data_IF_551782564348
#
_entry.id   IF_551782564348
#
_cell.length_a   1.000
_cell.length_b   1.000
_cell.length_c   1.000
_cell.angle_alpha   90.00
_cell.angle_beta   90.00
_cell.angle_gamma   90.00
#
_symmetry.space_group_name_H-M   'P 1'
#
loop_
_entity.id
_entity.type
_entity.pdbx_description
1 polymer ?
#
# COMPACT_ATOMS: atom_id res chain seq x y z
N UNK A 1 -2.02 -38.87 -10.41
CA UNK A 1 -2.39 -38.11 -9.16
C UNK A 1 -2.14 -36.55 -9.02
N UNK A 2 -1.34 -36.56 -8.50
CA UNK A 2 -0.58 -35.05 -8.25
C UNK A 2 -1.41 -34.12 -9.33
N UNK A 3 -1.23 -34.21 -10.61
CA UNK A 3 -1.30 -33.38 -11.68
C UNK A 3 -3.40 -33.51 -11.66
N UNK A 4 -3.92 -34.50 -11.34
CA UNK A 4 -5.41 -34.65 -11.61
C UNK A 4 -5.49 -34.11 -10.27
N UNK A 5 -5.74 -33.86 -9.00
CA UNK A 5 -5.74 -33.31 -7.92
C UNK A 5 -6.03 -31.95 -7.92
N UNK A 6 -4.59 -30.87 -8.77
CA UNK A 6 -4.10 -30.30 -9.24
C UNK A 6 -5.40 -29.31 -10.19
N UNK A 7 -5.71 -29.91 -11.23
CA UNK A 7 -6.65 -29.68 -12.35
C UNK A 7 -8.20 -30.22 -11.98
N UNK A 8 -8.02 -31.24 -11.38
CA UNK A 8 -9.57 -31.62 -11.36
C UNK A 8 -10.32 -30.98 -9.71
N UNK A 9 -9.53 -30.75 -8.43
CA UNK A 9 -10.11 -30.89 -7.49
C UNK A 9 -9.49 -29.08 -6.93
N UNK A 10 -8.93 -28.39 -7.21
CA UNK A 10 -8.10 -27.41 -7.02
C UNK A 10 -8.45 -26.47 -8.34
N UNK A 11 -8.68 -26.76 -9.31
CA UNK A 11 -9.55 -26.19 -10.50
C UNK A 11 -8.51 -25.31 -10.89
N UNK A 12 -6.57 -25.72 -11.18
CA UNK A 12 -5.61 -24.94 -11.65
C UNK A 12 -6.03 -25.41 -13.23
N UNK A 13 -5.80 -24.22 -14.68
CA UNK A 13 -5.93 -24.58 -15.92
C UNK A 13 -5.11 -24.95 -15.81
N UNK A 14 -5.48 -25.97 -17.09
CA UNK A 14 -4.29 -26.80 -18.03
C UNK A 14 -3.03 -25.56 -18.66
N UNK A 15 -3.37 -25.06 -19.05
CA UNK A 15 -2.36 -23.69 -19.34
C UNK A 15 -1.40 -23.06 -18.15
N UNK A 16 -1.60 -22.93 -17.56
CA UNK A 16 -0.92 -22.65 -16.13
C UNK A 16 -0.49 -23.22 -15.15
N UNK A 17 -0.71 -24.87 -15.67
CA UNK A 17 0.00 -25.93 -14.66
C UNK A 17 1.40 -26.55 -14.92
N UNK A 18 1.89 -26.26 -15.86
CA UNK A 18 3.71 -26.36 -16.19
C UNK A 18 4.17 -24.73 -15.19
N UNK A 19 3.51 -23.53 -15.41
CA UNK A 19 4.29 -22.63 -14.41
C UNK A 19 3.99 -22.80 -13.33
N UNK A 20 2.92 -23.27 -12.76
CA UNK A 20 2.84 -23.52 -11.42
C UNK A 20 3.98 -24.56 -10.69
N UNK A 21 3.84 -25.56 -11.20
CA UNK A 21 4.64 -26.54 -11.07
C UNK A 21 6.03 -25.92 -10.92
N UNK A 22 6.82 -25.14 -12.31
CA UNK A 22 7.86 -25.14 -11.99
C UNK A 22 8.43 -24.07 -11.30
N UNK A 23 7.17 -22.85 -10.54
CA UNK A 23 7.73 -22.63 -9.92
C UNK A 23 7.33 -22.56 -8.47
N UNK A 24 7.29 -24.09 -7.96
CA UNK A 24 6.74 -24.86 -6.63
C UNK A 24 7.13 -26.16 -6.75
N UNK A 25 8.52 -26.90 -7.08
CA UNK A 25 8.19 -28.03 -7.79
C UNK A 25 7.81 -28.89 -6.73
N UNK A 26 8.05 -28.69 -5.21
CA UNK A 26 8.10 -29.37 -3.97
C UNK A 26 6.61 -29.70 -4.12
N UNK A 27 5.77 -28.95 -4.88
CA UNK A 27 4.35 -29.63 -4.37
C UNK A 27 4.37 -31.08 -5.01
N UNK A 28 4.76 -31.30 -5.75
CA UNK A 28 4.75 -32.95 -6.25
C UNK A 28 5.34 -33.98 -5.03
N UNK A 29 6.12 -33.58 -4.13
CA UNK A 29 6.47 -34.55 -2.80
C UNK A 29 5.71 -34.42 -1.68
N UNK A 30 4.52 -33.76 -1.21
CA UNK A 30 3.67 -33.42 -0.53
C UNK A 30 2.71 -34.77 -0.93
N UNK A 31 2.18 -35.46 0.27
CA UNK A 31 1.14 -36.30 0.43
C UNK A 31 -0.10 -35.46 -0.20
N UNK A 32 -0.89 -35.82 -0.94
CA UNK A 32 -2.20 -35.27 -1.23
C UNK A 32 -3.26 -35.67 -0.26
N UNK A 33 -3.64 -36.68 0.79
CA UNK A 33 -4.51 -36.95 1.69
C UNK A 33 -3.70 -35.90 2.69
N UNK A 34 -2.93 -35.97 3.10
CA UNK A 34 -2.20 -35.86 4.58
C UNK A 34 -1.05 -34.58 4.57
N UNK A 35 -1.33 -33.61 3.45
CA UNK A 35 -0.81 -32.20 3.25
C UNK A 35 -1.17 -31.25 2.17
N UNK A 36 -2.04 -31.86 1.16
CA UNK A 36 -2.68 -31.08 -0.12
C UNK A 36 -4.13 -30.34 0.13
N UNK A 37 -5.08 -31.44 0.34
CA UNK A 37 -6.44 -31.67 0.34
C UNK A 37 -6.83 -31.21 2.40
N UNK A 38 -6.37 -31.23 2.98
CA UNK A 38 -6.36 -30.68 4.31
C UNK A 38 -6.08 -29.23 3.75
N UNK A 39 -4.77 -28.61 3.35
CA UNK A 39 -4.98 -27.17 3.13
C UNK A 39 -6.14 -26.99 2.41
N UNK A 40 -6.85 -27.34 0.89
CA UNK A 40 -7.09 -26.91 0.21
C UNK A 40 -8.86 -27.10 1.54
N UNK A 41 -9.23 -27.66 2.10
CA UNK A 41 -10.60 -27.73 2.31
C UNK A 41 -10.19 -26.24 3.67
N UNK A 42 -9.15 -26.12 4.58
CA UNK A 42 -9.13 -25.41 5.30
C UNK A 42 -9.16 -23.72 4.75
N UNK A 43 -8.67 -23.24 3.51
CA UNK A 43 -8.68 -22.47 2.63
C UNK A 43 -10.27 -22.44 2.04
N UNK A 44 -10.74 -23.17 1.78
CA UNK A 44 -12.31 -23.07 1.65
C UNK A 44 -13.31 -22.89 2.69
N UNK A 45 -13.46 -24.14 3.47
CA UNK A 45 -14.00 -23.87 4.97
C UNK A 45 -14.10 -23.08 6.07
N UNK A 46 -12.89 -23.06 6.26
CA UNK A 46 -12.62 -21.70 7.38
C UNK A 46 -11.87 -20.30 6.72
N UNK A 47 -11.38 -20.21 5.74
CA UNK A 47 -11.01 -18.81 5.31
C UNK A 47 -11.85 -18.41 4.62
N UNK A 48 -13.07 -19.23 4.19
CA UNK A 48 -14.12 -18.80 2.97
C UNK A 48 -13.47 -18.28 2.16
N UNK A 49 -12.34 -19.25 1.35
CA UNK A 49 -12.38 -18.74 -0.32
C UNK A 49 -13.26 -19.63 -1.04
N UNK A 50 -13.97 -19.04 -2.29
CA UNK A 50 -14.44 -19.86 -3.03
C UNK A 50 -13.84 -20.83 -4.00
N UNK A 51 -14.15 -21.90 -4.07
CA UNK A 51 -13.58 -22.66 -5.05
C UNK A 51 -13.31 -22.33 -6.24
N UNK A 52 -13.71 -21.91 -6.78
CA UNK A 52 -14.25 -21.26 -8.12
C UNK A 52 -12.69 -20.40 -7.87
N UNK A 53 -12.28 -19.39 -7.37
CA UNK A 53 -11.12 -18.77 -7.12
C UNK A 53 -9.70 -19.23 -6.45
N UNK A 54 -9.56 -20.81 -6.06
CA UNK A 54 -8.83 -21.75 -5.43
C UNK A 54 -7.83 -21.93 -6.65
N UNK A 55 -8.19 -22.53 -7.59
CA UNK A 55 -7.44 -22.76 -8.80
C UNK A 55 -6.54 -21.36 -9.23
N UNK A 56 -7.01 -20.14 -9.36
CA UNK A 56 -6.05 -18.87 -9.44
C UNK A 56 -5.02 -18.86 -8.20
N UNK A 57 -5.82 -18.69 -7.12
CA UNK A 57 -5.12 -18.52 -5.98
C UNK A 57 -3.50 -19.65 -5.55
N UNK A 58 -3.89 -20.98 -6.08
CA UNK A 58 -3.01 -21.47 -6.08
C UNK A 58 -1.98 -21.86 -7.25
N UNK A 59 -2.54 -21.41 -8.60
CA UNK A 59 -1.26 -20.87 -9.67
C UNK A 59 -0.43 -19.87 -9.52
N UNK A 60 -1.38 -18.77 -8.25
CA UNK A 60 -0.01 -17.75 -8.20
C UNK A 60 0.50 -17.82 -7.23
N UNK A 61 0.61 -18.75 -6.23
CA UNK A 61 1.11 -19.11 -5.35
C UNK A 61 1.59 -20.29 -4.64
N UNK A 62 1.68 -21.19 -5.81
CA UNK A 62 1.55 -22.69 -4.83
C UNK A 62 2.02 -22.96 -3.65
N UNK A 63 3.05 -22.13 -3.23
CA UNK A 63 4.18 -22.21 -1.25
C UNK A 63 2.63 -22.85 -1.05
N UNK A 64 1.43 -21.77 -0.90
CA UNK A 64 0.40 -21.88 0.34
C UNK A 64 -0.31 -23.20 0.58
N UNK A 65 0.07 -24.60 -0.15
CA UNK A 65 -0.55 -26.03 -0.18
C UNK A 65 0.61 -26.22 0.53
N UNK A 66 2.01 -26.22 0.52
CA UNK A 66 3.16 -26.67 1.79
C UNK A 66 2.99 -25.96 3.16
N UNK A 67 2.36 -25.19 3.55
CA UNK A 67 2.05 -25.02 4.94
C UNK A 67 1.23 -25.84 5.50
N UNK A 68 1.64 -26.04 6.66
CA UNK A 68 0.66 -26.33 7.74
C UNK A 68 -0.19 -25.34 8.30
N UNK A 69 -1.40 -26.66 7.94
CA UNK A 69 -2.36 -25.49 8.53
C UNK A 69 -2.95 -24.78 10.23
N UNK A 70 -2.29 -26.27 11.02
CA UNK A 70 -2.27 -25.96 12.33
C UNK A 70 -1.06 -24.97 12.86
N UNK A 71 0.01 -25.11 12.32
CA UNK A 71 1.26 -24.39 13.32
C UNK A 71 1.65 -23.00 12.27
N UNK A 72 0.89 -22.73 11.11
CA UNK A 72 0.62 -22.02 10.33
C UNK A 72 -0.06 -20.88 9.92
N UNK A 73 -0.78 -21.75 9.05
CA UNK A 73 -2.31 -20.75 8.35
C UNK A 73 -3.35 -20.68 9.57
N UNK A 74 -3.52 -21.75 10.78
CA UNK A 74 -4.30 -20.97 11.90
C UNK A 74 -3.77 -19.95 12.24
N UNK A 75 -2.72 -19.93 13.00
CA UNK A 75 -2.09 -18.96 13.94
C UNK A 75 -2.21 -17.61 12.91
N UNK A 76 -1.75 -17.74 11.90
CA UNK A 76 -1.23 -16.38 11.23
C UNK A 76 -3.05 -15.71 10.90
N UNK A 77 -3.92 -16.71 10.36
CA UNK A 77 -5.28 -16.36 10.31
C UNK A 77 -6.19 -15.95 11.90
N UNK A 78 -5.75 -16.27 12.83
CA UNK A 78 -5.83 -15.84 14.18
C UNK A 78 -5.57 -14.44 14.31
N UNK A 79 -4.49 -14.32 14.05
CA UNK A 79 -3.38 -13.31 14.55
C UNK A 79 -4.41 -11.85 13.51
N UNK A 80 -4.23 -12.36 12.20
CA UNK A 80 -4.87 -10.84 11.23
C UNK A 80 -6.31 -10.56 11.71
N UNK A 81 -7.69 -12.18 12.15
CA UNK A 81 -8.81 -11.72 12.80
C UNK A 81 -8.73 -10.49 14.19
N UNK A 82 -8.30 -11.45 15.58
CA UNK A 82 -8.03 -10.87 16.50
C UNK A 82 -7.51 -9.84 17.38
N UNK A 83 -6.19 -9.53 16.44
CA UNK A 83 -5.12 -8.70 16.63
C UNK A 83 -5.37 -8.00 16.07
N UNK A 84 -5.42 -7.48 14.51
CA UNK A 84 -4.97 -6.97 13.64
C UNK A 84 -6.31 -6.35 13.64
N UNK A 85 -7.52 -7.19 13.44
CA UNK A 85 -9.33 -6.65 12.96
C UNK A 85 -9.74 -6.36 12.16
N UNK A 86 -9.09 -7.54 11.88
CA UNK A 86 -10.29 -7.85 9.85
C UNK A 86 -11.13 -9.08 10.39
N UNK A 87 -12.03 -8.37 9.97
CA UNK A 87 -13.25 -8.77 9.60
C UNK A 87 -13.51 -10.58 9.10
N UNK A 88 -13.53 -11.50 10.24
CA UNK A 88 -13.39 -13.19 9.98
C UNK A 88 -14.15 -13.40 8.44
N UNK A 89 -14.82 -13.07 7.72
CA UNK A 89 -15.62 -13.25 6.45
C UNK A 89 -14.78 -12.28 5.57
N UNK A 90 -14.10 -11.51 5.84
CA UNK A 90 -12.93 -11.27 4.91
C UNK A 90 -11.30 -11.57 5.02
N UNK A 91 -11.18 -12.62 5.75
CA UNK A 91 -10.20 -13.63 5.82
C UNK A 91 -9.70 -14.01 4.11
N UNK A 92 -10.66 -14.44 3.79
CA UNK A 92 -10.52 -15.15 2.58
C UNK A 92 -10.16 -14.17 1.60
N UNK A 93 -10.58 -12.68 1.82
CA UNK A 93 -10.46 -12.28 0.74
C UNK A 93 -8.95 -11.26 0.66
N UNK A 94 -8.55 -11.38 2.09
CA UNK A 94 -6.90 -10.71 2.00
C UNK A 94 -6.36 -11.87 1.75
N UNK A 95 -5.96 -13.17 1.66
CA UNK A 95 -5.52 -14.45 1.60
C UNK A 95 -5.17 -14.32 -0.07
N UNK A 96 -6.58 -14.11 -0.15
CA UNK A 96 -6.33 -14.20 -2.22
C UNK A 96 -6.07 -12.46 -2.66
N UNK A 97 -5.76 -11.37 -1.90
CA UNK A 97 -5.12 -10.29 -2.49
C UNK A 97 -3.46 -10.50 -2.05
N UNK A 98 -3.51 -10.46 -1.07
CA UNK A 98 -1.20 -11.27 -0.78
C UNK A 98 -1.34 -12.16 -0.07
N UNK A 99 -1.42 -13.35 -0.97
CA UNK A 99 -0.67 -14.68 -0.45
C UNK A 99 0.35 -15.16 0.44
N UNK A 100 1.41 -14.35 -0.04
CA UNK A 100 2.51 -14.24 0.62
C UNK A 100 2.30 -14.03 1.99
N UNK A 101 1.68 -13.36 2.58
CA UNK A 101 0.90 -12.69 4.07
C UNK A 101 1.11 -13.94 4.74
N UNK A 102 0.51 -15.51 4.43
CA UNK A 102 0.51 -16.54 4.86
C UNK A 102 1.76 -17.12 5.43
N UNK A 103 2.73 -16.97 4.50
CA UNK A 103 4.01 -16.73 4.74
C UNK A 103 4.94 -16.29 5.60
N UNK A 104 4.13 -15.09 5.86
CA UNK A 104 5.04 -14.14 6.61
C UNK A 104 4.80 -14.32 8.66
N UNK A 105 6.18 -14.56 8.89
CA UNK A 105 6.68 -14.47 10.75
C UNK A 105 5.55 -13.11 11.20
N UNK A 106 4.52 -13.53 11.74
CA UNK A 106 3.64 -12.68 12.63
C UNK A 106 4.69 -11.90 13.69
N UNK A 107 5.13 -12.46 14.37
CA UNK A 107 6.15 -11.48 15.26
C UNK A 107 7.57 -10.65 14.62
N UNK A 108 8.07 -10.75 13.60
CA UNK A 108 9.12 -10.60 12.91
C UNK A 108 8.61 -9.73 11.82
N UNK A 109 7.63 -9.86 10.93
CA UNK A 109 7.24 -9.03 9.86
C UNK A 109 5.60 -8.10 10.22
N UNK A 110 4.79 -8.62 10.16
CA UNK A 110 3.69 -8.25 10.59
C UNK A 110 3.07 -7.25 11.69
N UNK A 111 3.47 -7.66 13.15
CA UNK A 111 3.23 -7.17 13.97
C UNK A 111 4.23 -5.90 14.26
N UNK A 112 5.22 -6.19 13.86
CA UNK A 112 6.07 -4.23 13.90
C UNK A 112 5.37 -2.99 13.27
N UNK A 113 4.63 -3.50 12.16
CA UNK A 113 3.80 -3.22 11.20
C UNK A 113 3.10 -2.35 11.83
N UNK A 114 1.86 -3.52 12.56
CA UNK A 114 0.55 -3.03 13.08
C UNK A 114 1.20 -2.41 14.24
N UNK A 115 1.92 -3.00 14.61
CA UNK A 115 2.36 -1.83 16.43
C UNK A 115 2.96 -0.09 15.49
N UNK A 116 3.24 0.14 14.61
CA UNK A 116 3.69 1.10 13.94
C UNK A 116 2.19 2.33 13.59
N UNK A 117 1.26 1.33 13.15
CA UNK A 117 0.26 2.06 13.12
C UNK A 117 -0.99 2.69 13.46
N UNK A 118 -0.86 1.63 14.93
CA UNK A 118 -1.58 1.54 16.27
C UNK A 118 -1.07 2.66 17.08
N UNK A 119 0.50 2.76 17.06
CA UNK A 119 0.88 3.47 18.03
C UNK A 119 1.63 4.78 17.65
N UNK A 120 2.72 4.68 16.48
CA UNK A 120 3.35 6.00 15.94
C UNK A 120 2.30 6.56 14.79
N UNK A 121 1.13 6.13 14.32
CA UNK A 121 0.11 7.07 13.20
C UNK A 121 -1.29 6.98 14.01
N UNK A 122 -1.45 6.38 15.35
CA UNK A 122 -2.13 6.84 16.00
C UNK A 122 -3.72 6.48 15.17
N UNK A 123 -3.80 5.06 14.58
CA UNK A 123 -4.89 4.18 13.73
C UNK A 123 -5.75 3.84 15.28
N UNK A 124 -7.21 3.46 15.00
CA UNK A 124 -7.66 2.80 15.70
C UNK A 124 -7.13 1.15 15.09
N UNK A 125 -7.65 0.26 16.01
CA UNK A 125 -7.73 -1.48 16.00
C UNK A 125 -8.42 -1.83 14.50
N UNK A 126 -9.74 -1.06 14.47
CA UNK A 126 -10.71 -0.99 13.60
C UNK A 126 -10.14 -0.15 12.37
N UNK A 127 -9.97 0.82 12.11
CA UNK A 127 -9.25 1.32 11.03
C UNK A 127 -8.00 0.60 10.46
N UNK A 128 -7.00 0.42 11.39
CA UNK A 128 -5.86 -0.92 10.97
C UNK A 128 -6.53 -2.26 9.92
N UNK A 129 -7.71 -2.88 10.97
CA UNK A 129 -8.36 -3.69 9.92
C UNK A 129 -9.04 -3.75 8.80
N UNK A 130 -9.63 -2.43 8.58
CA UNK A 130 -10.31 -2.11 7.39
C UNK A 130 -9.13 -2.07 6.21
N UNK A 131 -7.72 -0.94 6.74
CA UNK A 131 -6.86 -0.79 6.11
C UNK A 131 -6.25 -1.98 5.43
N UNK A 132 -5.70 -2.85 6.30
CA UNK A 132 -5.52 -4.43 5.45
C UNK A 132 -6.32 -4.94 5.20
N UNK A 133 -7.75 -4.89 5.59
CA UNK A 133 -9.07 -6.17 4.19
C UNK A 133 -8.24 -5.31 2.90
N UNK A 134 -8.47 -3.92 2.78
CA UNK A 134 -8.32 -3.18 1.28
C UNK A 134 -6.92 -3.19 0.60
N UNK A 135 -5.82 -3.38 1.59
CA UNK A 135 -4.42 -3.33 1.06
C UNK A 135 -3.35 -4.01 1.89
N UNK A 136 -3.51 -5.57 1.94
CA UNK A 136 -2.92 -6.18 3.30
C UNK A 136 -1.07 -5.95 2.84
N UNK A 137 -0.55 -6.13 1.42
CA UNK A 137 0.71 -5.69 0.94
C UNK A 137 1.49 -4.83 1.95
N UNK A 138 0.54 -3.64 2.68
CA UNK A 138 1.03 -2.61 3.55
C UNK A 138 1.95 -3.77 4.16
N UNK A 139 1.35 -4.25 5.37
CA UNK A 139 2.20 -4.78 6.04
C UNK A 139 3.65 -5.61 6.04
N UNK A 140 3.98 -5.54 4.90
CA UNK A 140 5.45 -6.10 4.70
C UNK A 140 5.89 -4.69 3.56
N UNK A 141 5.39 -3.35 4.06
CA UNK A 141 6.20 -2.61 3.56
C UNK A 141 7.14 -1.96 5.21
N UNK A 142 8.89 -1.50 4.71
CA UNK A 142 9.50 -1.14 5.33
C UNK A 142 9.20 0.05 6.22
N UNK A 143 9.37 0.02 7.68
CA UNK A 143 9.03 1.03 8.57
C UNK A 143 9.70 1.90 8.66
N UNK A 144 11.20 1.96 8.68
CA UNK A 144 12.05 2.99 7.97
C UNK A 144 12.58 3.58 6.63
N UNK A 145 12.56 2.62 6.11
CA UNK A 145 12.63 3.30 4.63
C UNK A 145 11.48 3.30 3.52
N UNK A 146 10.26 3.24 3.71
CA UNK A 146 8.92 3.84 2.94
C UNK A 146 8.16 4.33 3.88
N UNK A 147 7.52 3.65 5.26
CA UNK A 147 6.27 4.10 6.05
C UNK A 147 6.72 5.40 6.52
N UNK A 148 7.66 5.23 7.55
CA UNK A 148 8.15 6.75 8.65
C UNK A 148 8.32 7.74 7.70
N UNK A 149 9.14 7.95 6.63
CA UNK A 149 9.76 9.06 5.63
C UNK A 149 8.43 9.58 4.99
N UNK A 150 7.73 8.41 4.54
CA UNK A 150 6.88 9.41 3.83
C UNK A 150 5.55 10.16 4.90
N UNK A 151 4.93 9.46 5.88
CA UNK A 151 4.11 9.85 6.63
C UNK A 151 4.98 11.06 7.43
N UNK A 152 6.09 11.30 7.70
CA UNK A 152 6.87 12.47 8.49
C UNK A 152 6.74 13.46 7.09
N UNK A 153 7.26 13.22 6.16
CA UNK A 153 6.52 14.04 4.73
C UNK A 153 5.45 14.94 4.45
N UNK A 154 5.02 13.70 5.09
CA UNK A 154 3.26 14.54 4.36
C UNK A 154 3.05 15.45 5.66
N UNK A 155 3.40 14.90 7.13
CA UNK A 155 3.18 15.88 7.82
C UNK A 155 4.01 17.34 8.46
N UNK A 156 5.06 17.01 7.85
CA UNK A 156 5.93 17.83 8.68
C UNK A 156 6.18 19.01 7.09
N UNK A 157 6.28 18.57 5.88
CA UNK A 157 6.67 19.25 4.75
C UNK A 157 5.45 19.59 3.92
N UNK A 158 4.14 18.57 3.65
CA UNK A 158 2.98 19.52 3.15
C UNK A 158 2.20 19.44 4.12
N UNK A 159 2.42 20.00 5.48
CA UNK A 159 1.64 20.17 6.00
C UNK A 159 0.14 19.98 6.22
N UNK A 160 -0.12 18.54 6.37
CA UNK A 160 -1.76 17.37 6.03
C UNK A 160 -1.35 17.29 7.49
N UNK A 161 -2.84 17.81 8.38
CA UNK A 161 -3.43 17.08 9.75
C UNK A 161 -3.18 15.76 9.71
N UNK A 162 -3.03 15.36 10.57
CA UNK A 162 -2.81 13.70 11.00
C UNK A 162 -4.27 13.07 11.12
N UNK A 163 -5.11 13.73 11.44
CA UNK A 163 -6.32 13.20 11.37
C UNK A 163 -7.04 12.65 9.60
N UNK A 164 -6.37 13.77 9.21
CA UNK A 164 -6.87 13.96 7.31
C UNK A 164 -6.00 12.54 6.88
N UNK A 165 -4.37 12.22 7.35
CA UNK A 165 -3.97 11.23 6.82
C UNK A 165 -4.25 10.09 7.36
N UNK A 166 -5.19 9.94 8.85
CA UNK A 166 -5.58 8.66 8.76
C UNK A 166 -6.60 8.41 8.17
N UNK A 167 -7.66 9.75 7.86
CA UNK A 167 -8.97 9.26 7.01
C UNK A 167 -8.10 8.55 5.24
N UNK A 168 -7.24 9.47 5.13
CA UNK A 168 -6.71 8.80 4.07
C UNK A 168 -6.19 7.51 3.95
N UNK A 169 -5.55 7.30 4.70
CA UNK A 169 -5.02 5.70 4.55
C UNK A 169 -6.50 4.52 5.13
N UNK A 170 -7.41 4.92 5.63
CA UNK A 170 -8.92 4.05 5.30
C UNK A 170 -9.12 4.02 4.16
N UNK A 171 -9.63 5.43 3.74
CA UNK A 171 -10.20 5.30 2.41
C UNK A 171 -9.25 4.54 1.36
N UNK A 172 -8.54 5.25 1.10
CA UNK A 172 -7.57 4.67 0.06
C UNK A 172 -5.64 4.26 0.49
N UNK A 173 -5.20 3.19 1.10
CA UNK A 173 -4.21 2.85 1.78
C UNK A 173 -3.14 2.91 0.99
N UNK A 174 -3.24 2.84 -0.71
CA UNK A 174 -2.26 2.56 -1.61
C UNK A 174 -1.36 3.93 -1.66
N UNK A 175 -1.98 4.95 -0.52
CA UNK A 175 -1.31 6.20 -0.81
C UNK A 175 -0.06 6.35 -0.83
N UNK A 176 0.00 4.95 0.88
CA UNK A 176 1.77 4.31 1.12
C UNK A 176 2.53 3.47 -0.23
N UNK A 177 2.19 3.02 -0.98
CA UNK A 177 2.29 2.59 -1.76
C UNK A 177 3.24 3.57 -3.05
N UNK A 178 2.52 4.96 -2.98
CA UNK A 178 3.43 5.80 -4.15
C UNK A 178 5.02 5.92 -3.68
N UNK A 179 5.80 6.15 -4.44
CA UNK A 179 7.38 6.46 -4.04
C UNK A 179 7.39 7.62 -3.72
N UNK A 180 8.20 7.48 -2.97
CA UNK A 180 8.05 9.86 -1.98
C UNK A 180 8.75 9.85 -3.07
N UNK A 181 10.06 9.92 -3.49
CA UNK A 181 11.26 10.71 -4.32
C UNK A 181 10.69 10.31 -5.71
N UNK A 182 9.53 9.36 -6.00
CA UNK A 182 9.43 10.21 -7.95
C UNK A 182 7.85 10.34 -8.18
N UNK A 183 7.88 10.35 -7.11
CA UNK A 183 6.05 10.76 -6.99
C UNK A 183 6.02 12.49 -6.29
N UNK A 184 5.59 11.94 -4.79
CA UNK A 184 5.06 12.46 -4.03
C UNK A 184 5.66 13.94 -4.02
N UNK A 185 6.71 13.64 -4.12
CA UNK A 185 7.75 15.19 -3.44
C UNK A 185 7.64 16.04 -4.90
N UNK A 186 8.18 15.31 -6.22
CA UNK A 186 8.00 15.41 -7.52
C UNK A 186 6.84 16.66 -7.86
N UNK A 187 5.70 15.84 -7.47
CA UNK A 187 4.35 16.46 -7.27
C UNK A 187 4.30 17.52 -6.87
N UNK A 188 4.42 17.53 -5.26
CA UNK A 188 4.06 18.30 -4.21
C UNK A 188 5.31 20.29 -4.52
N UNK A 189 6.59 19.58 -4.95
CA UNK A 189 7.09 20.56 -5.45
C UNK A 189 6.27 21.29 -6.45
N UNK A 190 5.62 20.63 -7.96
CA UNK A 190 5.06 21.04 -8.62
C UNK A 190 3.84 22.22 -8.56
N UNK A 191 3.47 22.14 -7.60
CA UNK A 191 1.87 22.22 -6.83
C UNK A 191 2.36 23.59 -5.95
N UNK A 192 3.28 23.45 -5.33
CA UNK A 192 4.14 24.91 -4.73
C UNK A 192 4.48 25.91 -5.50
N UNK A 193 5.36 25.68 -6.45
CA UNK A 193 6.06 26.16 -7.56
C UNK A 193 4.85 27.01 -8.30
N UNK A 194 3.53 26.71 -8.13
CA UNK A 194 2.40 27.07 -8.91
C UNK A 194 1.84 27.98 -7.93
N UNK A 195 1.48 28.24 -6.58
CA UNK A 195 0.86 28.38 -5.98
C UNK A 195 -0.51 27.75 -5.47
N UNK A 196 -0.42 26.50 -5.98
CA UNK A 196 -1.39 25.58 -5.92
C UNK A 196 -1.51 24.42 -4.60
N UNK A 197 -2.64 24.28 -4.34
CA UNK A 197 -3.20 23.27 -3.40
C UNK A 197 -3.83 22.28 -3.38
N UNK A 198 -3.41 20.98 -3.38
CA UNK A 198 -4.87 20.00 -3.93
C UNK A 198 -4.33 19.27 -2.51
N UNK A 199 -5.89 18.52 -2.44
CA UNK A 199 -5.60 17.23 -1.43
C UNK A 199 -5.05 16.32 -2.20
N UNK A 200 -4.68 15.15 -1.15
CA UNK A 200 -3.58 14.06 -1.03
C UNK A 200 -3.94 13.34 -2.24
N UNK A 201 -5.51 12.65 -2.18
CA UNK A 201 -5.62 11.91 -3.35
C UNK A 201 -5.77 12.44 -5.04
N UNK A 202 -6.11 13.57 -4.97
CA UNK A 202 -6.37 14.69 -6.25
C UNK A 202 -4.62 14.86 -6.67
N UNK A 203 -3.97 14.82 -5.88
CA UNK A 203 -2.32 15.15 -5.86
C UNK A 203 -1.75 13.69 -6.46
N UNK A 204 -1.98 12.71 -5.87
CA UNK A 204 -1.51 11.67 -6.00
C UNK A 204 -1.74 9.99 -6.79
N UNK A 205 -3.09 10.34 -7.06
CA UNK A 205 -4.21 9.23 -7.69
C UNK A 205 -4.02 9.18 -9.01
N UNK A 206 -3.66 10.51 -9.79
CA UNK A 206 -3.85 10.51 -11.21
C UNK A 206 -2.20 9.70 -11.82
N UNK A 207 -2.69 9.08 -13.11
CA UNK A 207 -1.20 8.77 -13.55
C UNK A 207 -0.12 10.26 -13.97
N UNK A 208 0.74 10.21 -14.05
CA UNK A 208 1.79 10.79 -14.50
C UNK A 208 1.26 12.14 -15.88
N UNK A 209 1.34 11.25 -16.98
CA UNK A 209 0.63 11.98 -17.99
C UNK A 209 -0.94 12.72 -17.34
N UNK A 210 -1.89 12.24 -16.73
CA UNK A 210 -3.01 13.04 -16.65
C UNK A 210 -2.77 14.43 -15.45
N UNK A 211 -1.85 14.11 -15.02
CA UNK A 211 -0.80 15.13 -13.74
C UNK A 211 -0.46 16.27 -14.12
N UNK A 212 0.74 15.87 -15.24
CA UNK A 212 1.37 16.70 -16.02
C UNK A 212 1.40 17.26 -17.07
N UNK A 213 0.34 16.53 -17.53
CA UNK A 213 -1.33 17.52 -18.71
C UNK A 213 -1.44 18.32 -17.65
N UNK A 214 -2.22 18.39 -16.95
CA UNK A 214 -3.18 19.53 -16.18
C UNK A 214 -1.76 19.98 -15.43
N UNK A 215 -0.72 20.08 -14.54
CA UNK A 215 -0.06 20.59 -14.10
C UNK A 215 1.34 21.03 -14.44
N UNK A 216 1.85 20.58 -15.57
CA UNK A 216 2.95 20.55 -15.83
C UNK A 216 3.65 21.45 -17.33
N UNK A 217 2.52 22.28 -17.60
CA UNK A 217 2.25 23.38 -18.36
C UNK A 217 2.66 22.07 -19.86
N UNK A 218 2.26 21.29 -20.41
CA UNK A 218 2.11 20.84 -21.33
C UNK A 218 3.66 19.54 -21.63
N UNK A 219 4.61 19.91 -20.86
CA UNK A 219 5.78 18.69 -20.05
C UNK A 219 5.58 17.77 -19.90
N UNK A 220 5.95 16.45 -20.67
CA UNK A 220 6.08 14.98 -20.45
C UNK A 220 6.80 15.02 -19.03
N UNK A 221 6.46 13.84 -18.23
CA UNK A 221 7.05 13.94 -17.60
C UNK A 221 8.45 13.09 -17.57
N UNK A 222 9.56 13.50 -17.41
CA UNK A 222 11.30 13.07 -17.86
C UNK A 222 11.70 13.02 -16.47
N UNK A 223 12.66 11.73 -16.36
CA UNK A 223 13.05 10.96 -15.27
C UNK A 223 13.71 12.08 -14.86
N UNK A 224 14.58 13.02 -15.45
CA UNK A 224 15.11 14.04 -15.41
C UNK A 224 15.32 14.70 -13.41
N UNK A 225 15.48 14.37 -12.44
CA UNK A 225 15.70 14.88 -11.32
C UNK A 225 16.78 15.32 -12.03
N UNK A 226 17.33 16.78 -12.86
CA UNK A 226 18.35 17.32 -12.72
C UNK A 226 18.22 18.02 -11.50
N UNK A 227 19.44 17.82 -10.84
CA UNK A 227 19.73 17.93 -9.44
C UNK A 227 19.74 19.85 -10.09
N UNK A 228 18.90 20.54 -8.90
CA UNK A 228 19.06 22.32 -9.15
C UNK A 228 20.68 22.07 -9.12
N UNK A 229 21.66 22.16 -9.57
CA UNK A 229 22.99 22.62 -9.18
C UNK A 229 22.42 23.44 -8.13
N UNK A 230 23.14 23.36 -6.91
CA UNK A 230 23.27 24.65 -6.33
C UNK A 230 24.11 25.63 -6.56
N UNK A 231 23.26 27.05 -7.04
CA UNK A 231 23.04 28.17 -6.63
C UNK A 231 23.82 28.44 -5.27
N UNK A 232 25.28 28.71 -5.20
CA UNK A 232 26.07 28.85 -4.05
C UNK A 232 25.10 29.93 -3.41
N UNK A 233 24.80 29.34 -1.92
CA UNK A 233 24.47 30.40 -1.01
C UNK A 233 23.30 29.84 -0.63
N UNK A 234 23.30 28.62 0.09
CA UNK A 234 21.70 28.00 0.41
C UNK A 234 21.88 28.09 2.14
N UNK A 235 20.79 29.15 2.35
CA UNK A 235 20.28 29.50 4.05
C UNK A 235 18.95 28.51 3.86
N UNK A 236 19.12 27.74 4.58
CA UNK A 236 18.01 26.59 5.14
C UNK A 236 16.90 27.45 6.07
N UNK A 237 15.70 27.50 5.62
CA UNK A 237 14.55 28.68 6.18
C UNK A 237 14.25 27.73 7.48
N UNK A 238 15.30 27.50 8.53
CA UNK A 238 14.30 27.55 9.87
C UNK A 238 15.48 28.06 10.44
N UNK A 239 15.24 29.32 11.14
CA UNK A 239 15.32 29.91 12.68
C UNK A 239 14.72 31.30 12.46
N UNK A 240 13.87 31.57 13.26
CA UNK A 240 13.32 32.75 14.04
C UNK A 240 13.96 33.98 14.39
N UNK A 241 14.04 35.11 14.28
CA UNK A 241 14.03 36.09 14.46
C UNK A 241 12.85 36.95 14.73
N UNK A 242 12.54 37.05 16.55
CA UNK A 242 11.61 37.71 17.00
C UNK A 242 11.45 39.26 17.10
N UNK A 243 11.89 39.72 16.12
CA UNK A 243 11.94 41.10 15.83
C UNK A 243 11.79 42.14 15.07
N UNK A 244 11.10 41.38 13.89
CA UNK A 244 10.54 41.75 12.94
C UNK A 244 9.07 42.56 12.54
N UNK A 245 8.82 43.60 12.73
CA UNK A 245 7.77 44.13 12.92
C UNK A 245 6.64 44.22 11.10
N UNK A 246 5.45 43.99 11.15
CA UNK A 246 5.02 44.38 9.57
C UNK A 246 4.83 45.60 9.02
N UNK A 247 5.28 45.34 7.92
CA UNK A 247 4.97 46.37 7.07
C UNK A 247 4.10 45.61 5.79
N UNK A 248 2.89 45.92 5.87
CA UNK A 248 1.78 45.74 4.80
C UNK A 248 2.22 46.39 3.31
N UNK A 249 2.30 46.34 2.49
CA UNK A 249 1.86 47.15 1.68
C UNK A 249 1.28 46.03 0.45
N UNK A 250 -0.56 46.51 0.13
CA UNK A 250 -1.16 45.87 -0.36
C UNK A 250 -0.91 46.19 -2.01
N UNK A 251 -1.43 45.43 -3.10
CA UNK A 251 -1.11 46.17 -4.27
C UNK A 251 -2.43 45.69 -5.18
N UNK A 252 -3.73 46.56 -5.83
CA UNK A 252 -4.77 46.16 -5.70
C UNK A 252 -5.59 45.42 -7.04
N UNK A 253 -6.85 45.16 -6.58
CA UNK A 253 -7.30 44.65 -7.58
C UNK A 253 -8.34 45.09 -8.29
N UNK A 254 -8.21 44.68 -9.64
CA UNK A 254 -8.74 44.64 -11.22
C UNK A 254 -9.39 45.93 -11.78
N UNK A 255 -8.79 46.08 -12.92
CA UNK A 255 -9.49 46.95 -13.63
C UNK A 255 -11.13 46.33 -14.20
N UNK A 256 -12.31 46.84 -14.07
CA UNK A 256 -13.41 47.01 -14.75
C UNK A 256 -13.86 48.18 -15.52
N UNK A 257 -14.00 47.80 -16.51
CA UNK A 257 -15.27 48.60 -17.98
C UNK A 257 -15.93 50.08 -17.47
N UNK A 258 -15.84 50.91 -18.21
CA UNK A 258 -17.24 51.57 -18.22
C UNK A 258 -16.99 53.26 -19.18
N UNK A 259 -17.65 52.58 -20.26
CA UNK A 259 -18.17 53.43 -21.36
C UNK A 259 -17.39 54.67 -22.19
N UNK A 260 -17.91 54.84 -23.37
CA UNK A 260 -18.91 54.76 -24.02
C UNK A 260 -18.01 54.25 -25.82
#
# INVERSE_FOLDING_TARGET
MHIDFLVKEVGIPKSRLGKTIASFPHILAYKIKDNLRPTVAYLHGELGIPRERMGKLVSTHPQILGYSVETKLRPMAKYLIEEVGIPKEKIGVVVEKCPKIVGCSVDRNLRPTVGFLLEEVGLTRAQVGAIVTKYPSLLGLSIEHNLRPKIHYLVREIKVDEEVIRQQLVSSPQLLAYSLEQRIKPRHRLLIGKGLKLGLHSMLAPTDNMFYRRYGDGKKHTPAIKKVTAISGGNYYWQKDPQASPVMNAIPLAADSGRA
#
